data_IF_276265144484
#
_entry.id   IF_276265144484
#
_cell.length_a   1.000
_cell.length_b   1.000
_cell.length_c   1.000
_cell.angle_alpha   90.00
_cell.angle_beta   90.00
_cell.angle_gamma   90.00
#
_symmetry.space_group_name_H-M   'P 1'
#
loop_
_entity.id
_entity.type
_entity.pdbx_description
1 polymer ?
#
# COMPACT_ATOMS: atom_id res chain seq x y z
N UNK A 1 11.89 -24.10 7.64
CA UNK A 1 12.56 -22.57 7.35
C UNK A 1 10.46 -22.04 7.61
N UNK A 2 11.02 -20.64 8.09
CA UNK A 2 10.04 -19.98 8.91
C UNK A 2 10.08 -18.54 8.00
N UNK A 3 8.67 -18.81 6.82
CA UNK A 3 8.54 -17.82 5.85
C UNK A 3 7.64 -16.40 6.91
N UNK A 4 8.03 -15.22 5.94
CA UNK A 4 7.62 -13.76 6.36
C UNK A 4 5.81 -14.27 6.84
N UNK A 5 5.01 -14.49 5.98
CA UNK A 5 3.52 -15.17 6.32
C UNK A 5 3.61 -16.05 7.61
N UNK A 6 4.36 -16.63 7.45
CA UNK A 6 4.42 -17.31 9.09
C UNK A 6 4.41 -16.76 10.42
N UNK A 7 5.52 -15.83 10.31
CA UNK A 7 5.53 -15.13 11.36
C UNK A 7 4.65 -13.78 11.22
N UNK A 8 3.93 -13.45 10.59
CA UNK A 8 3.02 -12.60 10.29
C UNK A 8 1.92 -12.78 10.85
N UNK A 9 1.60 -13.86 10.65
CA UNK A 9 0.14 -15.07 10.68
C UNK A 9 0.50 -15.61 12.31
N UNK A 10 1.68 -16.15 12.61
CA UNK A 10 1.52 -16.76 13.86
C UNK A 10 0.65 -16.50 15.22
N UNK A 11 0.22 -17.59 15.79
CA UNK A 11 0.04 -17.40 16.95
C UNK A 11 1.01 -17.14 17.98
N UNK A 12 0.62 -16.86 19.57
CA UNK A 12 1.53 -16.34 20.67
C UNK A 12 2.63 -17.58 20.84
N UNK A 13 1.34 -18.69 20.86
CA UNK A 13 2.21 -20.07 20.76
C UNK A 13 3.63 -20.51 19.89
N UNK A 14 2.85 -20.27 18.80
CA UNK A 14 3.92 -20.39 17.49
C UNK A 14 4.89 -19.53 17.38
N UNK A 15 4.89 -18.27 18.08
CA UNK A 15 5.68 -16.95 17.87
C UNK A 15 7.23 -17.66 18.87
N UNK A 16 6.25 -18.16 20.40
CA UNK A 16 7.29 -18.42 21.39
C UNK A 16 7.92 -19.55 20.64
N UNK A 17 7.41 -20.38 19.84
CA UNK A 17 8.18 -21.94 19.53
C UNK A 17 9.26 -21.37 18.79
N UNK A 18 8.88 -20.79 17.71
CA UNK A 18 9.48 -20.24 17.01
C UNK A 18 10.99 -19.60 17.41
N UNK A 19 11.05 -18.31 18.24
CA UNK A 19 11.89 -17.53 19.11
C UNK A 19 12.37 -18.23 20.20
N UNK A 20 12.19 -19.76 20.58
CA UNK A 20 12.78 -20.14 21.53
C UNK A 20 14.19 -20.71 20.80
N UNK A 21 14.28 -20.78 19.60
CA UNK A 21 15.46 -21.93 19.12
C UNK A 21 16.24 -20.07 18.58
N UNK A 22 16.11 -19.33 18.51
CA UNK A 22 17.07 -18.33 17.88
C UNK A 22 17.63 -17.60 19.25
N UNK A 23 19.20 -17.73 18.98
CA UNK A 23 20.22 -17.44 19.45
C UNK A 23 20.39 -15.66 19.62
N UNK A 24 20.16 -15.03 20.18
CA UNK A 24 20.61 -13.47 20.08
C UNK A 24 21.71 -13.39 20.73
N UNK A 25 22.73 -12.88 20.56
CA UNK A 25 23.71 -12.10 21.41
C UNK A 25 23.63 -10.71 21.86
N UNK A 26 23.35 -10.61 23.71
CA UNK A 26 22.84 -9.18 24.25
C UNK A 26 23.85 -8.52 23.77
N UNK A 27 24.98 -8.80 23.48
CA UNK A 27 26.20 -7.49 23.39
C UNK A 27 26.46 -6.95 22.24
N UNK A 28 25.68 -7.67 20.99
CA UNK A 28 26.01 -7.12 19.59
C UNK A 28 24.96 -5.81 19.59
N UNK A 29 25.47 -4.99 18.95
CA UNK A 29 24.36 -3.66 18.18
C UNK A 29 23.59 -4.11 17.69
N UNK A 30 22.41 -3.01 18.05
CA UNK A 30 21.06 -3.07 17.59
C UNK A 30 20.69 -3.64 16.46
N UNK A 31 21.55 -2.77 15.37
CA UNK A 31 21.11 -2.98 14.11
C UNK A 31 21.67 -4.80 13.76
N UNK A 32 23.04 -4.57 14.26
CA UNK A 32 23.58 -6.07 13.89
C UNK A 32 22.70 -7.13 14.12
N UNK A 33 22.43 -7.30 15.53
CA UNK A 33 21.34 -8.21 16.30
C UNK A 33 20.40 -8.87 15.60
N UNK A 34 19.43 -7.92 15.12
CA UNK A 34 18.12 -7.66 14.37
C UNK A 34 18.82 -8.68 13.05
N UNK A 35 19.56 -8.20 12.29
CA UNK A 35 20.26 -8.89 11.37
C UNK A 35 20.41 -10.53 11.25
N UNK A 36 21.57 -10.67 12.64
CA UNK A 36 21.52 -11.89 12.96
C UNK A 36 20.48 -12.90 13.21
N UNK A 37 19.59 -12.53 13.85
CA UNK A 37 17.99 -13.21 13.88
C UNK A 37 17.51 -13.24 12.78
N UNK A 38 17.21 -12.17 11.87
CA UNK A 38 16.63 -12.39 10.75
C UNK A 38 17.42 -13.57 9.90
N UNK A 39 18.68 -13.22 9.55
CA UNK A 39 19.60 -14.19 9.29
C UNK A 39 19.28 -16.24 9.29
N UNK A 40 18.89 -16.36 11.18
CA UNK A 40 18.79 -17.51 11.44
C UNK A 40 17.07 -17.51 11.12
N UNK A 41 16.17 -17.08 10.48
CA UNK A 41 14.62 -17.30 9.93
C UNK A 41 15.01 -17.11 8.78
N UNK A 42 15.89 -16.88 8.05
CA UNK A 42 16.26 -16.99 6.72
C UNK A 42 15.34 -15.75 6.16
N UNK A 43 15.08 -14.68 6.62
CA UNK A 43 14.61 -13.41 6.60
C UNK A 43 15.68 -12.19 6.48
N UNK A 44 15.55 -11.12 5.71
CA UNK A 44 16.35 -9.78 5.86
C UNK A 44 15.58 -8.98 7.29
N UNK A 45 15.99 -7.87 7.04
CA UNK A 45 15.56 -6.96 8.17
C UNK A 45 14.55 -6.18 7.94
N UNK A 46 14.08 -6.28 7.29
CA UNK A 46 12.83 -5.43 6.96
C UNK A 46 11.68 -6.86 7.26
N UNK A 47 11.62 -7.95 6.58
CA UNK A 47 10.55 -9.19 6.97
C UNK A 47 10.89 -9.11 8.40
N UNK A 48 11.76 -9.55 8.69
CA UNK A 48 11.48 -10.08 10.19
C UNK A 48 11.11 -8.83 10.88
N UNK A 49 11.67 -7.31 10.82
CA UNK A 49 10.75 -6.32 11.79
C UNK A 49 9.65 -5.63 11.46
N UNK A 50 9.04 -5.97 10.01
CA UNK A 50 7.95 -5.90 9.70
C UNK A 50 6.26 -7.03 9.98
N UNK A 51 6.97 -8.43 9.48
CA UNK A 51 6.39 -9.77 10.15
C UNK A 51 5.96 -9.37 11.19
N UNK A 52 7.09 -9.32 12.31
CA UNK A 52 6.56 -9.19 14.10
C UNK A 52 5.63 -8.07 14.60
N UNK A 53 6.01 -7.16 13.72
CA UNK A 53 5.48 -5.60 13.86
C UNK A 53 4.04 -5.48 13.66
N UNK A 54 3.71 -6.30 12.60
CA UNK A 54 2.36 -6.35 12.20
C UNK A 54 1.43 -7.42 12.45
N UNK A 55 2.26 -8.37 13.36
CA UNK A 55 1.70 -9.45 14.07
C UNK A 55 0.88 -8.99 15.20
N UNK A 56 -0.82 -9.07 15.42
CA UNK A 56 -1.42 -8.75 16.49
C UNK A 56 -0.60 -9.20 18.06
N UNK A 57 -0.41 -10.35 18.16
CA UNK A 57 -0.07 -11.03 19.33
C UNK A 57 1.41 -10.44 19.63
N UNK A 58 1.77 -9.94 19.01
CA UNK A 58 3.74 -9.26 19.55
C UNK A 58 3.49 -8.46 20.61
N UNK A 59 2.54 -7.31 20.67
CA UNK A 59 2.00 -6.49 21.65
C UNK A 59 2.72 -7.30 23.17
N UNK A 60 2.08 -8.26 23.27
CA UNK A 60 2.19 -9.15 24.54
C UNK A 60 3.49 -9.83 25.02
N UNK A 61 4.02 -10.29 24.03
CA UNK A 61 5.23 -11.26 24.03
C UNK A 61 6.76 -10.30 24.23
N UNK A 62 6.78 -9.49 25.07
CA UNK A 62 7.90 -8.76 25.73
C UNK A 62 9.10 -9.16 25.31
N UNK A 63 9.21 -10.96 25.82
CA UNK A 63 10.48 -11.67 26.00
C UNK A 63 11.12 -11.73 24.20
N UNK A 64 10.42 -11.76 22.82
CA UNK A 64 10.67 -11.63 21.76
C UNK A 64 10.76 -10.40 21.37
N UNK A 65 10.37 -9.35 21.72
CA UNK A 65 10.90 -8.02 20.53
C UNK A 65 12.27 -7.57 21.41
N UNK A 66 12.60 -8.03 23.31
CA UNK A 66 13.71 -7.79 23.82
C UNK A 66 14.53 -8.69 23.37
N UNK A 67 14.57 -9.65 22.92
CA UNK A 67 15.27 -10.50 22.09
C UNK A 67 16.17 -9.93 20.66
N UNK A 68 15.48 -9.00 19.96
CA UNK A 68 15.55 -8.60 18.95
C UNK A 68 16.23 -6.98 19.53
N UNK A 69 16.40 -6.58 20.68
CA UNK A 69 17.09 -5.16 21.66
C UNK A 69 16.24 -4.62 21.46
N UNK A 70 14.63 -4.39 21.27
CA UNK A 70 13.75 -3.26 21.62
C UNK A 70 13.26 -3.11 22.99
N UNK A 71 13.28 -2.04 23.33
CA UNK A 71 12.63 -2.02 24.91
C UNK A 71 11.36 -1.95 24.71
N UNK A 72 10.41 -1.72 24.13
CA UNK A 72 9.42 -1.42 24.11
C UNK A 72 8.47 -2.12 22.92
N UNK A 73 7.27 -2.30 22.80
CA UNK A 73 6.43 -2.43 21.67
C UNK A 73 6.05 -1.40 20.77
N UNK A 74 6.36 -0.12 21.53
CA UNK A 74 6.33 1.39 20.45
C UNK A 74 7.64 1.44 20.19
N UNK A 75 8.49 1.00 20.72
CA UNK A 75 9.95 1.18 19.58
C UNK A 75 9.93 0.28 18.40
N UNK A 76 9.32 -1.03 18.70
CA UNK A 76 9.10 -2.12 17.64
C UNK A 76 8.48 -1.40 16.54
N UNK A 77 7.18 -0.68 16.86
CA UNK A 77 6.06 -0.49 15.88
C UNK A 77 6.43 0.48 15.27
N UNK A 78 7.26 1.88 15.77
CA UNK A 78 8.37 3.02 15.08
C UNK A 78 9.33 2.25 14.13
N UNK A 79 9.85 1.47 14.34
CA UNK A 79 11.22 0.95 12.86
C UNK A 79 10.31 0.37 12.38
N UNK A 80 9.34 -0.50 12.38
CA UNK A 80 7.84 -1.35 11.72
C UNK A 80 7.65 -0.38 10.75
N UNK A 81 7.10 0.55 10.99
CA UNK A 81 5.94 2.09 10.68
C UNK A 81 7.48 2.54 9.66
N UNK A 82 8.48 3.12 10.03
CA UNK A 82 9.38 3.57 9.29
C UNK A 82 10.22 2.88 8.04
N UNK A 83 10.33 1.48 8.61
CA UNK A 83 10.68 0.56 7.73
C UNK A 83 9.66 0.38 6.47
N UNK A 84 8.17 0.02 6.89
CA UNK A 84 7.43 0.08 6.03
C UNK A 84 6.62 1.33 5.02
N UNK A 85 7.11 2.20 5.35
CA UNK A 85 6.75 4.03 4.87
C UNK A 85 7.91 4.44 4.16
N UNK A 86 8.76 3.35 4.41
CA UNK A 86 10.25 3.96 3.54
C UNK A 86 10.33 2.96 2.25
N UNK A 87 10.14 2.03 2.27
CA UNK A 87 10.44 0.27 1.88
C UNK A 87 9.68 0.69 0.44
N UNK A 88 10.31 0.88 -1.23
CA UNK A 88 9.84 0.93 -2.05
C UNK A 88 10.11 -0.83 -2.87
N UNK A 89 9.53 -1.56 -2.02
CA UNK A 89 9.98 -2.77 -2.67
C UNK A 89 11.46 -3.22 -2.81
N UNK A 90 12.46 -3.02 -1.98
CA UNK A 90 13.42 -3.26 -2.22
C UNK A 90 14.12 -4.65 -1.00
N UNK A 91 13.42 -4.21 0.13
CA UNK A 91 13.79 -5.36 1.37
C UNK A 91 12.25 -5.52 1.33
N UNK A 92 11.25 -5.07 1.51
CA UNK A 92 9.71 -5.85 1.20
C UNK A 92 8.89 -6.08 -0.12
N UNK A 93 9.01 -7.32 -0.38
CA UNK A 93 8.25 -7.47 -1.96
C UNK A 93 7.30 -7.42 -2.13
N UNK A 94 6.25 -7.16 -3.12
CA UNK A 94 5.23 -7.03 -3.48
C UNK A 94 4.75 -8.22 -2.27
N UNK A 95 4.82 -9.31 -2.57
CA UNK A 95 4.06 -10.43 -1.82
C UNK A 95 3.72 -10.12 -0.22
N UNK A 96 4.93 -10.28 -0.04
CA UNK A 96 5.05 -9.08 1.60
C UNK A 96 4.18 -8.42 2.10
N UNK A 97 4.41 -7.15 1.17
CA UNK A 97 2.91 -6.10 1.31
C UNK A 97 1.87 -6.47 1.17
N UNK A 98 1.20 -7.37 0.21
CA UNK A 98 0.52 -8.04 0.49
C UNK A 98 -0.58 -8.47 0.88
N UNK A 99 0.74 -9.65 1.82
CA UNK A 99 0.29 -10.41 3.31
C UNK A 99 0.16 -9.39 4.37
N UNK A 100 0.53 -8.29 4.49
CA UNK A 100 0.61 -7.17 5.61
C UNK A 100 -1.05 -6.87 5.61
N UNK A 101 -1.65 -6.59 4.08
CA UNK A 101 -2.97 -6.04 3.65
C UNK A 101 -3.92 -7.12 3.94
N UNK A 102 -4.22 -8.11 3.57
CA UNK A 102 -4.94 -9.20 3.74
C UNK A 102 -4.67 -10.04 5.28
N UNK A 103 -4.08 -10.10 5.96
CA UNK A 103 -4.14 -10.75 7.43
C UNK A 103 -4.69 -10.25 8.61
N UNK A 104 -4.86 -8.09 8.32
CA UNK A 104 -4.94 -7.43 9.69
C UNK A 104 -6.09 -6.60 9.46
N UNK A 105 -7.36 -6.67 8.42
CA UNK A 105 -8.59 -6.07 8.97
C UNK A 105 -8.94 -6.15 10.09
N UNK A 106 -8.97 -7.36 10.99
CA UNK A 106 -9.54 -7.61 12.13
C UNK A 106 -8.88 -6.59 13.46
N UNK A 107 -7.55 -6.68 13.35
CA UNK A 107 -6.99 -5.63 14.60
C UNK A 107 -6.98 -3.91 13.92
N UNK A 108 -7.95 -3.46 15.03
CA UNK A 108 -8.38 -1.72 14.84
C UNK A 108 -6.80 -1.36 14.82
N UNK A 109 -5.95 -1.36 16.07
CA UNK A 109 -5.11 -0.37 15.98
C UNK A 109 -3.78 -0.94 14.44
N UNK A 110 -3.61 -1.77 14.33
CA UNK A 110 -2.93 -2.35 12.93
C UNK A 110 -3.82 -1.73 12.12
N UNK A 111 -4.89 -1.62 11.66
CA UNK A 111 -5.27 -0.86 10.27
C UNK A 111 -5.01 0.59 10.73
N UNK A 112 -5.81 1.41 12.16
CA UNK A 112 -5.15 2.68 12.28
C UNK A 112 -3.89 3.38 11.63
N UNK A 113 -2.79 1.80 12.26
CA UNK A 113 -1.21 2.43 12.06
C UNK A 113 -1.11 2.19 10.19
N UNK A 114 -1.78 1.33 9.89
CA UNK A 114 -1.55 0.87 8.31
C UNK A 114 -1.89 2.34 7.54
N UNK A 115 -3.40 2.92 7.79
CA UNK A 115 -3.70 3.89 7.26
C UNK A 115 -3.07 4.81 7.63
N UNK A 116 -2.38 5.68 8.70
CA UNK A 116 -1.87 6.76 9.24
C UNK A 116 -0.39 6.56 8.08
N UNK A 117 0.41 5.42 7.89
CA UNK A 117 1.41 4.91 6.64
C UNK A 117 1.28 5.44 5.39
N UNK A 118 -0.24 4.58 4.90
CA UNK A 118 -0.46 4.48 3.41
C UNK A 118 0.33 5.71 2.66
N UNK A 119 -0.14 7.25 2.92
CA UNK A 119 0.24 8.26 2.26
C UNK A 119 2.00 8.07 1.97
N UNK A 120 2.10 8.56 3.37
CA UNK A 120 3.92 8.68 2.86
C UNK A 120 4.29 7.30 2.43
N UNK A 121 3.81 5.91 2.22
CA UNK A 121 4.32 4.84 1.51
C UNK A 121 4.22 5.52 0.13
N UNK A 122 2.81 5.71 -0.63
CA UNK A 122 2.74 6.35 -1.82
C UNK A 122 3.79 7.01 -2.55
N UNK A 123 3.70 8.32 -1.74
CA UNK A 123 4.77 9.15 -1.66
C UNK A 123 6.33 8.58 -2.27
N UNK A 124 7.07 8.00 -1.25
CA UNK A 124 8.52 7.01 -1.73
C UNK A 124 7.75 6.97 -2.68
N UNK A 125 6.90 5.43 -3.03
CA UNK A 125 7.02 5.26 -4.03
C UNK A 125 7.00 5.20 -5.50
N UNK A 126 6.04 6.49 -5.61
CA UNK A 126 5.61 7.58 -6.49
C UNK A 126 7.29 7.92 -7.01
N UNK A 127 7.61 8.59 -5.84
CA UNK A 127 8.58 9.21 -6.30
C UNK A 127 10.17 8.04 -6.34
N UNK A 128 10.18 7.23 -6.07
CA UNK A 128 11.15 6.34 -6.87
C UNK A 128 10.47 5.79 -8.16
N UNK A 129 9.28 5.75 -8.88
CA UNK A 129 8.93 5.42 -9.73
C UNK A 129 9.26 6.81 -10.57
N UNK A 130 9.11 7.95 -10.04
CA UNK A 130 9.68 8.93 -11.07
C UNK A 130 11.19 8.64 -10.97
N UNK A 131 11.59 8.36 -10.62
CA UNK A 131 13.56 8.20 -10.44
C UNK A 131 14.18 7.06 -11.75
N UNK A 132 12.98 5.87 -11.67
CA UNK A 132 13.29 4.94 -12.22
C UNK A 132 12.63 4.28 -13.53
N UNK A 133 13.25 3.89 -14.73
CA UNK A 133 12.21 3.45 -15.38
C UNK A 133 12.26 1.67 -15.25
N UNK A 134 12.04 0.91 -13.98
CA UNK A 134 11.95 -0.36 -13.72
C UNK A 134 10.52 -0.87 -13.62
N UNK A 135 10.17 -1.86 -14.89
CA UNK A 135 8.66 -2.01 -15.21
C UNK A 135 8.12 -2.89 -13.52
N UNK A 136 9.12 -3.41 -13.08
CA UNK A 136 8.99 -3.73 -12.37
C UNK A 136 8.07 -3.17 -10.59
N UNK A 137 8.83 -2.25 -10.78
CA UNK A 137 7.62 -1.04 -9.45
C UNK A 137 6.92 -0.67 -9.85
N UNK A 138 6.62 -0.45 -11.53
CA UNK A 138 4.88 -0.07 -11.79
C UNK A 138 3.98 -1.30 -11.27
N UNK A 139 4.39 -2.62 -11.78
CA UNK A 139 3.64 -3.85 -11.57
C UNK A 139 3.05 -3.77 -9.98
N UNK A 140 4.43 -3.46 -9.18
CA UNK A 140 4.05 -4.05 -7.65
C UNK A 140 3.07 -2.70 -7.30
N UNK A 141 3.07 -1.44 -7.55
CA UNK A 141 2.68 -0.10 -6.99
C UNK A 141 0.73 -0.42 -7.93
N UNK A 142 1.35 -0.86 -8.84
CA UNK A 142 -0.77 -1.33 -8.96
C UNK A 142 -0.73 -2.17 -8.24
N UNK A 143 -0.28 -3.44 -8.07
CA UNK A 143 -1.07 -4.22 -7.24
C UNK A 143 -1.05 -4.01 -5.95
N UNK A 144 -0.48 -2.89 -5.04
CA UNK A 144 -0.67 -2.26 -3.93
C UNK A 144 -1.30 -1.31 -3.82
N UNK A 145 -1.68 -0.34 -4.80
CA UNK A 145 -2.88 0.05 -4.91
C UNK A 145 -4.17 -0.32 -4.79
N UNK A 146 -4.31 -1.25 -5.71
CA UNK A 146 -5.26 -2.14 -5.69
C UNK A 146 -6.02 -2.58 -4.48
N UNK A 147 -4.58 -3.62 -3.91
CA UNK A 147 -4.83 -4.03 -2.53
C UNK A 147 -5.45 -3.38 -1.60
N UNK A 148 -5.01 -1.97 -1.31
CA UNK A 148 -5.60 -1.24 -0.31
C UNK A 148 -6.48 -0.72 -0.37
N UNK A 149 -7.22 -0.65 -1.71
CA UNK A 149 -8.86 -0.40 -1.95
C UNK A 149 -9.87 -1.10 -1.80
N UNK A 150 -9.14 -2.56 -2.73
CA UNK A 150 -10.05 -3.79 -2.29
C UNK A 150 -10.09 -4.19 -1.33
N UNK A 151 -8.79 -4.46 -0.05
CA UNK A 151 -8.96 -4.86 1.61
C UNK A 151 -9.97 -3.92 2.24
N UNK A 152 -10.37 -2.82 1.88
CA UNK A 152 -10.95 -1.56 2.99
C UNK A 152 -10.08 -0.93 4.02
N UNK A 153 -9.10 -0.80 3.29
CA UNK A 153 -7.73 -0.43 4.14
C UNK A 153 -7.86 1.31 4.05
N UNK A 154 -8.43 1.45 2.98
CA UNK A 154 -9.04 2.95 2.51
C UNK A 154 -10.04 3.60 2.57
N UNK A 155 -10.59 4.30 2.66
CA UNK A 155 -12.26 5.03 2.47
C UNK A 155 -12.04 5.84 1.34
N UNK A 156 -13.75 6.37 1.51
CA UNK A 156 -14.15 7.55 0.58
C UNK A 156 -12.91 8.91 0.48
N UNK A 157 -13.12 9.01 1.45
CA UNK A 157 -12.18 10.23 1.74
C UNK A 157 -10.57 10.40 1.55
N UNK A 158 -9.84 9.04 1.64
CA UNK A 158 -8.43 8.97 1.38
C UNK A 158 -8.97 8.99 -0.52
N UNK A 159 -9.79 8.20 -1.02
CA UNK A 159 -9.75 8.53 -2.48
C UNK A 159 -10.05 9.81 -2.89
N UNK A 160 -10.78 10.41 -2.47
CA UNK A 160 -11.02 11.75 -3.04
C UNK A 160 -9.54 12.91 -2.90
N UNK A 161 -9.12 13.14 -1.41
CA UNK A 161 -7.90 13.29 -1.56
C UNK A 161 -7.05 12.45 -2.67
N UNK A 162 -6.60 11.44 -2.95
CA UNK A 162 -5.88 11.10 -4.23
C UNK A 162 -6.10 11.85 -5.38
N UNK A 163 -7.62 11.53 -5.92
CA UNK A 163 -8.10 12.81 -7.24
C UNK A 163 -7.83 13.98 -7.06
N UNK A 164 -8.10 14.73 -6.00
CA UNK A 164 -7.56 15.98 -6.17
C UNK A 164 -5.95 16.48 -6.23
N UNK A 165 -5.14 15.40 -5.96
CA UNK A 165 -3.56 15.99 -5.98
C UNK A 165 -3.19 15.80 -7.25
N UNK A 166 -1.78 16.41 -7.38
CA UNK A 166 -1.75 16.83 -9.29
C UNK A 166 -0.65 15.19 -9.22
N UNK A 167 -0.95 13.94 -9.24
CA UNK A 167 -0.58 12.82 -9.53
C UNK A 167 -1.31 12.10 -10.58
N UNK A 168 -1.81 12.63 -11.78
CA UNK A 168 -2.43 12.26 -12.71
C UNK A 168 -1.74 10.98 -13.09
N UNK A 169 -0.41 11.01 -13.85
CA UNK A 169 0.44 9.84 -14.37
C UNK A 169 0.49 8.63 -13.14
N UNK A 170 0.47 9.07 -11.86
CA UNK A 170 0.81 7.50 -11.38
C UNK A 170 -0.92 6.91 -10.77
N UNK A 171 -2.40 7.62 -11.11
CA UNK A 171 -3.68 6.77 -11.02
C UNK A 171 -3.93 6.75 -12.13
N UNK A 172 -3.02 7.05 -13.11
CA UNK A 172 -3.18 6.08 -14.96
C UNK A 172 -2.62 5.12 -14.71
N UNK A 173 -1.33 5.17 -14.25
CA UNK A 173 -0.48 3.95 -14.25
C UNK A 173 -1.38 3.03 -13.59
N UNK A 174 -1.72 3.26 -12.37
CA UNK A 174 -2.35 1.75 -11.73
C UNK A 174 -3.56 1.78 -12.12
N UNK A 175 -4.24 2.61 -12.70
CA UNK A 175 -5.85 2.51 -12.81
C UNK A 175 -6.47 2.52 -11.66
N UNK A 176 -6.19 3.53 -11.33
CA UNK A 176 -6.89 3.90 -9.67
C UNK A 176 -7.80 4.39 -9.88
N UNK A 177 -8.23 5.10 -10.56
CA UNK A 177 -9.70 5.62 -10.88
C UNK A 177 -11.08 4.17 -11.14
N UNK A 178 -10.61 3.70 -11.82
CA UNK A 178 -11.47 2.53 -12.18
C UNK A 178 -11.55 1.88 -11.17
N UNK A 179 -10.68 1.10 -10.08
CA UNK A 179 -10.55 0.66 -8.67
C UNK A 179 -11.94 1.37 -8.11
N UNK A 180 -11.80 2.87 -7.58
CA UNK A 180 -12.56 3.41 -6.74
C UNK A 180 -14.32 3.41 -7.30
N UNK A 181 -14.28 3.27 -8.92
CA UNK A 181 -15.37 3.05 -9.19
C UNK A 181 -15.97 2.22 -9.10
N UNK A 182 -15.26 0.89 -9.49
CA UNK A 182 -15.85 -0.37 -9.21
C UNK A 182 -16.60 -0.84 -7.66
N UNK A 183 -15.40 -0.39 -7.00
CA UNK A 183 -15.89 -0.38 -5.59
C UNK A 183 -16.79 0.74 -5.15
N UNK A 184 -17.73 1.31 -5.71
CA UNK A 184 -18.58 2.43 -5.25
C UNK A 184 -18.62 3.56 -4.89
N UNK A 185 -16.86 3.76 -4.63
CA UNK A 185 -16.79 4.82 -3.53
C UNK A 185 -16.71 6.11 -4.10
N UNK A 186 -16.64 6.52 -5.24
CA UNK A 186 -17.11 7.60 -5.81
C UNK A 186 -17.99 7.27 -7.15
N UNK A 187 -18.94 8.05 -7.38
CA UNK A 187 -19.85 6.89 -8.99
C UNK A 187 -18.91 7.83 -10.03
N UNK A 188 -19.02 7.22 -10.83
CA UNK A 188 -18.52 7.40 -12.74
C UNK A 188 -18.63 8.92 -13.20
N UNK A 189 -19.91 8.87 -12.70
CA UNK A 189 -20.74 10.28 -13.41
C UNK A 189 -20.11 11.56 -12.46
N UNK A 190 -19.57 11.61 -11.30
CA UNK A 190 -19.28 12.62 -10.80
C UNK A 190 -17.76 12.84 -10.89
N UNK A 191 -16.79 11.39 -11.52
CA UNK A 191 -15.50 11.87 -11.58
C UNK A 191 -15.58 11.73 -13.25
N UNK A 192 -16.22 11.72 -14.22
CA UNK A 192 -15.90 12.24 -15.60
C UNK A 192 -16.65 13.60 -15.65
N UNK A 193 -17.37 14.12 -15.05
CA UNK A 193 -17.86 15.58 -15.23
C UNK A 193 -16.67 16.29 -14.20
N UNK A 194 -15.87 15.75 -13.36
CA UNK A 194 -14.79 16.71 -12.69
C UNK A 194 -14.17 16.96 -13.59
N UNK A 195 -13.58 18.46 -13.08
CA UNK A 195 -12.17 18.92 -13.58
C UNK A 195 -11.20 18.18 -12.95
N UNK A 196 -11.15 17.66 -11.96
CA UNK A 196 -9.60 17.47 -11.50
C UNK A 196 -9.17 16.09 -12.03
N UNK A 197 -9.79 15.28 -13.00
CA UNK A 197 -9.36 13.98 -13.79
C UNK A 197 -9.13 14.05 -15.16
N UNK A 198 -8.06 14.29 -15.98
CA UNK A 198 -7.40 14.15 -17.18
C UNK A 198 -8.16 14.03 -18.08
N UNK A 199 -8.12 14.17 -19.30
CA UNK A 199 -8.71 13.73 -20.63
C UNK A 199 -8.60 12.37 -20.35
N UNK A 200 -7.00 11.34 -20.36
CA UNK A 200 -7.02 10.22 -20.53
C UNK A 200 -7.51 9.23 -19.52
N UNK A 201 -7.53 9.80 -18.29
CA UNK A 201 -8.62 9.54 -17.07
C UNK A 201 -9.95 9.12 -17.50
N UNK A 202 -10.36 10.42 -17.98
CA UNK A 202 -12.11 10.27 -18.74
C UNK A 202 -12.18 9.40 -19.95
N UNK A 203 -11.27 8.80 -20.52
CA UNK A 203 -11.13 8.23 -21.73
C UNK A 203 -11.01 6.68 -20.60
N UNK A 204 -10.40 6.53 -19.90
CA UNK A 204 -10.21 5.15 -19.32
C UNK A 204 -11.71 4.60 -18.65
N UNK A 205 -12.65 5.55 -18.13
CA UNK A 205 -14.03 5.99 -17.89
C UNK A 205 -14.58 5.04 -18.81
N UNK A 206 -14.76 5.54 -20.46
CA UNK A 206 -15.57 5.25 -21.11
C UNK A 206 -15.36 3.57 -21.99
N UNK A 207 -13.90 3.48 -21.66
CA UNK A 207 -13.40 2.46 -22.74
C UNK A 207 -14.01 1.24 -21.34
N UNK A 208 -14.00 1.51 -19.83
CA UNK A 208 -14.54 0.71 -19.21
C UNK A 208 -15.74 0.70 -19.07
N UNK A 209 -16.88 1.08 -19.40
CA UNK A 209 -17.75 1.19 -20.00
C UNK A 209 -18.54 1.83 -18.60
N UNK A 210 -18.37 2.59 -17.67
CA UNK A 210 -18.43 3.50 -16.71
C UNK A 210 -19.47 4.45 -17.00
N UNK A 211 -19.17 5.26 -18.42
CA UNK A 211 -20.16 6.22 -18.89
C UNK A 211 -20.61 5.83 -20.07
N UNK A 212 -21.97 6.59 -20.86
CA UNK A 212 -22.70 5.83 -21.85
C UNK A 212 -22.24 7.31 -22.56
N UNK A 213 -23.09 7.25 -23.61
CA UNK A 213 -23.07 8.23 -24.95
C UNK A 213 -23.43 9.52 -24.66
N UNK A 214 -24.81 9.05 -24.01
CA UNK A 214 -25.50 10.81 -23.26
C UNK A 214 -24.72 11.46 -22.26
N UNK A 215 -24.12 10.76 -21.10
CA UNK A 215 -23.13 11.57 -20.80
C UNK A 215 -21.78 12.10 -21.71
N UNK A 216 -21.28 11.23 -22.59
CA UNK A 216 -20.62 12.43 -23.24
C UNK A 216 -21.30 13.94 -24.60
N UNK A 217 -21.93 13.38 -24.45
CA UNK A 217 -23.31 14.37 -25.72
C UNK A 217 -23.39 15.38 -24.17
N UNK A 218 -23.40 15.60 -23.04
CA UNK A 218 -23.77 16.25 -21.61
C UNK A 218 -22.54 16.76 -21.10
N UNK A 219 -21.12 16.22 -21.53
CA UNK A 219 -20.12 16.72 -21.11
C UNK A 219 -19.50 17.81 -22.27
N UNK A 220 -19.90 17.64 -23.26
CA UNK A 220 -19.31 18.34 -25.00
C UNK A 220 -20.38 19.82 -24.93
N UNK A 221 -22.00 19.63 -23.88
CA UNK A 221 -22.66 21.14 -23.98
C UNK A 221 -21.99 22.07 -23.08
N UNK A 222 -20.99 21.64 -22.18
CA UNK A 222 -20.28 22.84 -21.70
C UNK A 222 -18.76 23.15 -22.56
N UNK A 223 -18.95 24.67 -22.61
CA UNK A 223 -18.40 25.13 -23.45
C UNK A 223 -16.63 25.66 -22.67
N UNK A 224 -16.47 25.28 -21.55
CA UNK A 224 -15.50 25.68 -21.08
C UNK A 224 -14.59 24.43 -20.75
N UNK A 225 -14.79 23.22 -21.97
CA UNK A 225 -13.62 21.84 -21.54
C UNK A 225 -12.67 22.62 -22.27
N UNK A 226 -11.11 22.14 -21.62
CA UNK A 226 -10.26 21.66 -22.35
C UNK A 226 -10.29 21.29 -24.04
N UNK A 227 -9.64 21.78 -25.19
CA UNK A 227 -9.77 21.61 -26.59
C UNK A 227 -9.28 19.93 -26.58
N UNK A 228 -7.91 19.11 -25.69
CA UNK A 228 -8.01 18.17 -26.22
C UNK A 228 -8.54 17.07 -25.23
N UNK A 229 -9.66 17.53 -24.53
CA UNK A 229 -10.47 16.69 -24.02
C UNK A 229 -12.18 16.55 -24.61
N UNK A 230 -12.11 18.00 -25.65
CA UNK A 230 -13.21 17.63 -26.24
C UNK A 230 -12.56 17.29 -27.06
N UNK A 231 -11.70 17.14 -28.38
CA UNK A 231 -11.14 15.94 -29.28
C UNK A 231 -11.49 15.04 -29.07
N UNK A 232 -11.18 14.34 -27.99
CA UNK A 232 -10.97 12.42 -27.23
C UNK A 232 -13.01 12.76 -27.12
N UNK A 233 -13.42 13.17 -26.53
CA UNK A 233 -14.49 13.09 -26.49
C UNK A 233 -15.71 12.95 -27.55
N UNK A 234 -14.98 14.00 -28.68
CA UNK A 234 -15.74 13.95 -30.17
C UNK A 234 -15.68 12.51 -30.91
N UNK A 235 -14.09 11.51 -30.31
CA UNK A 235 -14.28 10.66 -31.29
C UNK A 235 -15.15 9.40 -30.36
N UNK A 236 -15.31 9.24 -29.80
CA UNK A 236 -16.43 8.27 -29.03
C UNK A 236 -17.62 8.60 -29.43
N UNK A 237 -18.08 9.25 -30.33
CA UNK A 237 -19.74 9.95 -30.97
C UNK A 237 -19.94 9.42 -32.07
#
# INVERSE_FOLDING_TARGET
>A
MVSFTELLTASDTDLVRIFHKVNADPNADFIVRINKVAAQLELNHSQLVCALGFNRHIRDLTDIYSTLGFRSYKLLSYRCNELFSTDTYNQLDISNILDIYSDRLEDQQVLDSLRSMLEPRLEHIEAAIGKSEDPAHVISYRMEIHAIYRAGIVDKDFAMRRIEQPIDKFRQMSGEIDVIVELGMVPASNLFFSDALTPDEKKSLIESKHIDGNMIKNRLQNTNIPQDERDMLESYI
#
